data_IF_955204710879
#
_entry.id   IF_955204710879
#
_cell.length_a   1.000
_cell.length_b   1.000
_cell.length_c   1.000
_cell.angle_alpha   90.00
_cell.angle_beta   90.00
_cell.angle_gamma   90.00
#
_symmetry.space_group_name_H-M   'P 1'
#
loop_
_entity.id
_entity.type
_entity.pdbx_description
1 polymer ?
#
# COMPACT_ATOMS: atom_id res chain seq x y z
N UNK A 1 -3.11 13.46 52.09
CA UNK A 1 -4.34 14.54 52.70
C UNK A 1 -3.75 14.39 54.11
N UNK A 2 -3.85 15.53 55.09
CA UNK A 2 -3.51 15.96 56.59
C UNK A 2 -4.05 17.51 56.97
N UNK A 3 -3.78 17.76 58.13
CA UNK A 3 -3.88 18.95 58.24
C UNK A 3 -2.65 19.86 58.30
N UNK A 4 -3.04 21.27 57.59
CA UNK A 4 -2.32 22.34 58.30
C UNK A 4 -2.70 23.32 59.25
N UNK A 5 -2.09 24.07 60.18
CA UNK A 5 -0.60 23.14 60.91
C UNK A 5 -0.44 21.79 60.64
N UNK A 6 0.25 20.85 61.01
CA UNK A 6 0.30 19.73 62.08
C UNK A 6 -0.12 19.75 63.20
N UNK A 7 -1.23 18.52 63.64
CA UNK A 7 -2.05 18.51 64.94
C UNK A 7 -1.12 18.24 65.88
N UNK A 8 -0.99 19.03 67.03
CA UNK A 8 -0.60 18.89 68.00
C UNK A 8 -0.93 18.73 69.36
N UNK A 9 -0.46 18.74 70.33
CA UNK A 9 -1.34 18.61 71.53
C UNK A 9 -1.58 20.00 71.84
N UNK A 10 -2.91 19.91 72.94
CA UNK A 10 -4.03 20.68 72.73
C UNK A 10 -3.42 22.02 73.91
N UNK A 11 -2.73 23.30 73.62
CA UNK A 11 -2.36 24.26 74.79
C UNK A 11 -3.13 25.68 74.21
N UNK A 12 -4.12 26.19 73.53
CA UNK A 12 -4.76 27.18 73.61
C UNK A 12 -6.01 26.79 72.15
N UNK A 13 -6.65 27.92 71.73
CA UNK A 13 -7.23 27.56 70.40
C UNK A 13 -6.45 27.77 69.37
N UNK A 14 -7.10 26.76 68.64
CA UNK A 14 -5.97 26.57 67.19
C UNK A 14 -6.82 26.23 66.30
N UNK A 15 -6.70 26.55 64.69
CA UNK A 15 -7.38 26.22 63.42
C UNK A 15 -6.89 25.35 63.00
N UNK A 16 -7.24 24.16 62.31
CA UNK A 16 -6.53 23.02 61.47
C UNK A 16 -6.99 23.49 60.48
N UNK A 17 -6.65 23.51 58.80
CA UNK A 17 -7.18 23.43 57.75
C UNK A 17 -6.83 22.29 57.28
N UNK A 18 -7.56 21.34 56.48
CA UNK A 18 -7.37 20.29 55.72
C UNK A 18 -6.69 20.42 54.11
N UNK A 19 -6.00 19.05 54.15
CA UNK A 19 -5.15 19.46 52.99
C UNK A 19 -5.33 18.08 52.13
N UNK A 20 -5.13 18.02 51.30
CA UNK A 20 -5.50 16.90 50.13
C UNK A 20 -4.21 17.00 49.11
N UNK A 21 -3.68 15.70 49.08
CA UNK A 21 -3.70 15.70 47.75
C UNK A 21 -4.15 15.13 46.73
N UNK A 22 -3.42 15.13 45.35
CA UNK A 22 -4.80 15.33 43.89
C UNK A 22 -3.46 14.04 43.32
N UNK A 23 -4.44 13.05 42.73
CA UNK A 23 -3.44 12.39 41.57
C UNK A 23 -3.72 12.40 40.43
N UNK A 24 -3.44 12.97 39.17
CA UNK A 24 -4.06 12.59 38.00
C UNK A 24 -4.87 11.51 37.44
N UNK A 25 -6.08 11.32 37.25
CA UNK A 25 -6.72 10.07 36.42
C UNK A 25 -6.08 9.50 35.56
N UNK A 26 -6.16 8.48 35.45
CA UNK A 26 -5.53 8.04 33.86
C UNK A 26 -6.65 6.53 33.64
N UNK A 27 -6.58 6.89 31.98
CA UNK A 27 -7.41 5.95 31.28
C UNK A 27 -6.77 4.64 30.31
N UNK A 28 -7.54 3.97 29.69
CA UNK A 28 -6.85 2.96 28.93
C UNK A 28 -7.63 3.00 27.16
N UNK A 29 -6.59 3.51 27.04
CA UNK A 29 -6.29 4.08 25.28
C UNK A 29 -5.73 2.72 24.79
N UNK A 30 -6.77 2.11 23.75
CA UNK A 30 -6.82 0.91 23.00
C UNK A 30 -6.34 1.26 21.27
N UNK A 31 -5.40 0.91 20.82
CA UNK A 31 -5.24 1.03 19.71
C UNK A 31 -5.32 -0.30 18.80
N UNK A 32 -6.41 -0.51 17.69
CA UNK A 32 -6.57 -1.33 16.75
C UNK A 32 -6.12 -1.85 16.00
N UNK A 33 -6.02 -2.00 14.81
CA UNK A 33 -5.57 -2.77 13.61
C UNK A 33 -7.17 -2.86 12.33
N UNK A 34 -7.14 -2.54 11.63
CA UNK A 34 -8.33 -2.90 10.81
C UNK A 34 -9.42 -3.94 11.11
N UNK A 35 -8.74 -4.85 11.23
CA UNK A 35 -8.67 -6.71 11.57
C UNK A 35 -9.24 -6.60 12.94
N UNK A 36 -9.09 -5.48 13.82
CA UNK A 36 -9.77 -6.26 15.36
C UNK A 36 -8.40 -6.39 16.37
N UNK A 37 -7.14 -6.41 15.49
CA UNK A 37 -6.25 -7.13 16.45
C UNK A 37 -5.52 -5.56 17.36
N UNK A 38 -5.14 -5.69 18.35
CA UNK A 38 -4.44 -4.75 19.25
C UNK A 38 -3.17 -4.64 18.97
N UNK A 39 -2.41 -3.23 18.26
CA UNK A 39 -1.73 -2.62 18.46
C UNK A 39 -1.21 -2.27 19.60
N UNK A 40 -1.40 -1.59 20.33
CA UNK A 40 -1.61 -0.86 21.64
C UNK A 40 -2.64 -0.59 22.64
N UNK A 41 -2.18 -0.99 24.40
CA UNK A 41 -3.41 -1.10 24.92
C UNK A 41 -2.86 -0.30 25.98
N UNK A 42 -2.69 0.67 26.94
CA UNK A 42 -1.92 0.97 27.91
C UNK A 42 -2.70 2.62 28.11
N UNK A 43 -2.45 2.70 29.80
CA UNK A 43 -3.11 3.92 30.05
C UNK A 43 -1.90 5.15 29.76
N UNK A 44 -2.78 6.06 30.18
CA UNK A 44 -2.30 7.47 29.50
C UNK A 44 -3.17 8.97 30.62
N UNK A 45 -2.37 9.39 30.78
CA UNK A 45 -2.93 10.35 32.19
C UNK A 45 -3.65 11.67 31.31
N UNK A 46 -4.81 11.82 31.80
CA UNK A 46 -6.06 12.84 31.87
C UNK A 46 -5.24 14.29 30.99
N UNK A 47 -6.41 14.51 29.84
CA UNK A 47 -5.50 15.95 29.11
C UNK A 47 -4.44 15.43 27.99
N UNK A 48 -3.70 13.94 28.16
CA UNK A 48 -2.24 14.15 26.76
C UNK A 48 -2.99 13.66 25.70
N UNK A 49 -1.95 13.31 24.80
CA UNK A 49 -2.37 13.28 23.62
C UNK A 49 -1.79 11.77 23.63
N UNK A 50 -2.96 10.51 23.36
CA UNK A 50 -2.06 9.09 23.07
C UNK A 50 -1.88 9.34 21.67
N UNK A 51 -0.63 8.47 21.34
CA UNK A 51 -0.20 7.58 20.18
C UNK A 51 -0.01 6.72 20.31
N UNK A 52 0.11 6.34 18.76
CA UNK A 52 0.97 4.32 18.37
C UNK A 52 1.10 5.02 17.27
N UNK A 53 2.57 4.45 16.85
CA UNK A 53 3.25 4.37 15.51
C UNK A 53 2.12 4.07 14.31
N UNK A 54 2.53 3.91 13.35
CA UNK A 54 1.25 4.00 12.28
C UNK A 54 1.39 2.44 11.83
N UNK A 55 0.54 1.74 11.64
CA UNK A 55 0.47 0.30 11.31
C UNK A 55 0.64 0.44 9.76
N UNK A 56 1.55 -1.05 9.25
CA UNK A 56 0.98 -1.18 8.04
C UNK A 56 0.43 -2.33 7.50
N UNK A 57 -0.47 -2.48 6.42
CA UNK A 57 -0.93 -3.22 5.63
C UNK A 57 -0.15 -3.83 4.56
N UNK A 58 0.00 -5.38 4.27
CA UNK A 58 0.44 -5.95 3.74
C UNK A 58 -0.14 -5.52 2.00
N UNK A 59 0.50 -5.46 0.98
CA UNK A 59 -0.07 -5.21 -0.30
C UNK A 59 -0.38 -6.69 -0.77
N UNK A 60 -1.33 -7.12 -1.43
CA UNK A 60 -1.76 -7.89 -2.13
C UNK A 60 -1.74 -7.78 -3.23
N UNK A 61 -1.72 -9.00 -4.66
CA UNK A 61 -1.54 -9.22 -6.17
C UNK A 61 -2.24 -7.73 -6.78
N UNK A 62 -3.37 -7.50 -6.18
CA UNK A 62 -4.35 -6.61 -6.63
C UNK A 62 -3.95 -5.15 -6.18
N UNK A 63 -3.76 -4.76 -4.46
CA UNK A 63 -4.01 -3.57 -4.02
C UNK A 63 -2.51 -3.11 -2.98
N UNK A 64 -2.29 -1.94 -3.62
CA UNK A 64 -1.28 -1.40 -1.97
C UNK A 64 -1.96 -0.61 -1.05
N UNK A 65 -1.42 -0.73 0.00
CA UNK A 65 -2.34 -0.39 1.12
C UNK A 65 -1.65 0.92 1.43
N UNK A 66 -1.99 1.95 2.40
CA UNK A 66 -1.95 3.15 2.58
C UNK A 66 -2.34 3.51 4.16
N UNK A 67 -1.88 3.89 5.27
CA UNK A 67 -2.19 4.03 6.29
C UNK A 67 -2.92 5.34 6.28
N UNK A 68 -4.45 5.87 6.47
CA UNK A 68 -5.24 7.09 6.34
C UNK A 68 -5.11 7.81 7.92
N UNK A 69 -4.97 6.93 8.94
CA UNK A 69 -5.22 7.54 9.93
C UNK A 69 -6.52 6.57 11.22
N UNK A 70 -6.57 6.92 12.21
CA UNK A 70 -7.51 6.25 13.17
C UNK A 70 -8.87 7.19 13.28
N UNK A 71 -10.03 5.90 13.41
CA UNK A 71 -10.86 6.17 13.43
C UNK A 71 -12.12 6.01 14.78
N UNK A 72 -12.14 6.54 15.54
CA UNK A 72 -12.60 7.94 15.44
C UNK A 72 -11.32 9.06 15.64
N UNK A 73 -11.15 10.17 15.00
CA UNK A 73 -9.79 10.81 15.23
C UNK A 73 -9.50 10.78 16.56
N UNK A 74 -8.07 11.08 16.48
CA UNK A 74 -7.39 10.93 18.06
C UNK A 74 -7.68 12.14 19.11
N UNK A 75 -7.93 12.53 19.81
CA UNK A 75 -8.38 13.38 21.06
C UNK A 75 -7.51 13.53 22.10
N UNK A 76 -7.31 14.23 23.09
CA UNK A 76 -6.92 14.30 24.42
C UNK A 76 -7.57 13.45 24.97
N UNK A 77 -6.85 12.60 26.17
CA UNK A 77 -7.66 11.92 27.09
C UNK A 77 -8.53 12.38 28.01
N UNK A 78 -9.64 12.13 27.69
CA UNK A 78 -10.43 12.54 28.87
C UNK A 78 -11.90 11.19 29.44
N UNK A 79 -11.34 9.94 29.20
CA UNK A 79 -12.01 8.66 29.32
C UNK A 79 -11.53 7.70 28.24
N UNK A 80 -11.71 6.42 28.84
CA UNK A 80 -11.31 5.09 27.85
C UNK A 80 -11.62 4.78 26.71
N UNK A 81 -10.57 4.98 25.41
CA UNK A 81 -10.56 5.22 24.67
C UNK A 81 -10.36 4.02 23.47
N UNK A 82 -10.94 3.92 22.22
CA UNK A 82 -10.45 2.44 21.42
C UNK A 82 -10.14 3.58 19.77
N UNK A 83 -9.37 3.09 19.21
CA UNK A 83 -9.02 4.15 18.06
C UNK A 83 -8.81 3.09 17.26
N UNK A 84 -9.44 2.97 15.83
CA UNK A 84 -8.90 1.82 15.24
C UNK A 84 -8.24 2.45 13.49
N UNK A 85 -7.15 1.45 13.34
CA UNK A 85 -6.76 2.14 11.55
C UNK A 85 -7.42 1.92 10.70
N UNK A 86 -7.19 2.62 9.84
CA UNK A 86 -7.74 3.00 8.50
C UNK A 86 -6.88 2.86 7.31
N UNK A 87 -7.12 2.38 6.20
CA UNK A 87 -6.31 2.31 5.00
C UNK A 87 -6.85 2.84 3.64
N UNK A 88 -6.41 3.71 3.18
CA UNK A 88 -6.59 3.87 1.26
C UNK A 88 -5.85 2.63 0.76
N UNK A 89 -6.81 2.01 -0.33
CA UNK A 89 -6.45 1.22 -1.16
C UNK A 89 -6.05 2.10 -2.71
N UNK A 90 -4.90 1.38 -3.13
CA UNK A 90 -4.28 1.98 -4.66
C UNK A 90 -4.49 0.54 -5.46
N UNK A 91 -5.04 0.45 -6.40
CA UNK A 91 -4.96 -0.57 -7.62
C UNK A 91 -3.16 -0.75 -7.96
N UNK A 92 -3.09 -1.55 -7.91
CA UNK A 92 -1.56 -2.01 -8.33
C UNK A 92 -1.56 -1.84 -9.97
N UNK A 93 0.01 -1.24 -10.41
CA UNK A 93 0.25 -1.65 -11.92
C UNK A 93 1.25 -2.31 -12.21
N UNK A 94 1.32 -3.21 -13.09
CA UNK A 94 2.18 -4.07 -13.56
C UNK A 94 3.37 -3.88 -14.89
N UNK A 95 4.27 -4.14 -14.72
CA UNK A 95 5.16 -3.77 -15.66
C UNK A 95 5.27 -4.94 -17.20
N UNK A 96 4.41 -4.67 -17.80
CA UNK A 96 4.37 -5.69 -19.49
C UNK A 96 5.57 -4.98 -20.23
N UNK A 97 6.37 -5.89 -20.57
CA UNK A 97 7.31 -5.70 -21.90
C UNK A 97 6.84 -6.78 -22.98
N UNK A 98 6.99 -5.87 -24.47
CA UNK A 98 6.99 -6.55 -25.62
C UNK A 98 8.55 -6.59 -26.00
N UNK A 99 8.68 -7.50 -26.44
CA UNK A 99 9.81 -8.20 -27.46
C UNK A 99 9.75 -8.56 -28.59
N UNK A 100 10.42 -8.09 -29.64
CA UNK A 100 10.75 -9.11 -31.03
C UNK A 100 11.19 -10.16 -30.19
N UNK A 101 11.18 -11.16 -31.51
CA UNK A 101 12.09 -12.64 -31.37
C UNK A 101 12.96 -12.85 -31.18
N UNK A 102 14.04 -11.58 -31.96
CA UNK A 102 15.76 -11.46 -31.30
C UNK A 102 15.56 -11.50 -29.63
N UNK A 103 14.95 -11.01 -28.99
CA UNK A 103 14.68 -10.25 -27.47
C UNK A 103 14.68 -9.10 -27.63
N UNK A 104 15.00 -8.29 -28.32
CA UNK A 104 14.89 -6.63 -28.21
C UNK A 104 13.71 -6.51 -27.61
N UNK A 105 13.73 -5.59 -26.72
CA UNK A 105 12.81 -4.86 -26.53
C UNK A 105 11.77 -3.80 -27.21
N UNK A 106 10.69 -3.83 -27.58
CA UNK A 106 9.71 -3.27 -28.15
C UNK A 106 9.36 -2.26 -27.20
N UNK A 107 8.48 -1.97 -26.18
CA UNK A 107 8.09 -1.20 -25.47
C UNK A 107 8.00 -1.87 -24.31
N UNK A 108 7.76 -0.98 -23.41
CA UNK A 108 7.41 -1.08 -21.65
C UNK A 108 6.23 -0.39 -21.70
N UNK A 109 4.65 -1.02 -21.01
CA UNK A 109 4.05 -0.05 -20.36
C UNK A 109 3.44 -0.39 -19.39
N UNK A 110 3.29 0.08 -18.67
CA UNK A 110 2.71 0.41 -16.78
C UNK A 110 0.98 -0.12 -17.50
N UNK A 111 0.34 -1.19 -16.65
CA UNK A 111 -0.89 -1.51 -16.98
C UNK A 111 -1.52 -2.08 -15.68
N UNK A 112 -2.58 -1.44 -15.29
CA UNK A 112 -3.29 -1.84 -13.84
C UNK A 112 -3.91 -3.53 -13.58
N UNK A 113 -3.80 -3.75 -12.70
CA UNK A 113 -4.25 -5.20 -12.25
C UNK A 113 -5.49 -5.52 -12.94
N UNK A 114 -5.95 -6.92 -13.46
CA UNK A 114 -6.83 -7.18 -13.95
C UNK A 114 -7.70 -6.32 -15.40
N UNK A 115 -6.55 -6.02 -16.03
CA UNK A 115 -6.70 -5.11 -17.56
C UNK A 115 -6.10 -6.07 -18.45
N UNK A 116 -6.57 -6.19 -19.56
CA UNK A 116 -5.65 -6.87 -20.92
C UNK A 116 -4.78 -5.71 -21.00
N UNK A 117 -3.42 -5.87 -21.53
CA UNK A 117 -2.70 -5.14 -22.19
C UNK A 117 -2.93 -5.51 -23.39
N UNK A 118 -2.57 -4.39 -23.92
CA UNK A 118 -2.44 -4.30 -25.86
C UNK A 118 -1.50 -3.64 -26.47
N UNK A 119 -0.68 -3.87 -27.26
CA UNK A 119 0.21 -3.35 -28.22
C UNK A 119 -0.26 -3.35 -29.93
N UNK A 120 0.30 -2.30 -30.24
CA UNK A 120 0.20 -2.35 -32.29
C UNK A 120 0.78 -3.51 -32.53
N UNK A 121 0.98 -3.87 -33.44
CA UNK A 121 1.18 -4.88 -34.24
C UNK A 121 2.13 -4.58 -34.77
N UNK A 122 3.64 -5.31 -34.35
CA UNK A 122 4.83 -5.43 -34.48
C UNK A 122 5.10 -5.52 -36.27
N UNK A 123 6.22 -4.61 -36.97
CA UNK A 123 6.90 -5.20 -38.08
C UNK A 123 8.56 -5.72 -38.21
N UNK A 124 8.29 -6.98 -38.63
CA UNK A 124 9.57 -7.71 -38.84
C UNK A 124 10.00 -7.01 -40.59
N UNK A 125 11.60 -6.47 -40.52
CA UNK A 125 11.99 -6.19 -42.01
C UNK A 125 12.43 -7.25 -42.94
N UNK A 126 11.55 -7.36 -44.16
CA UNK A 126 12.43 -8.10 -45.06
C UNK A 126 13.45 -8.59 -45.30
N UNK A 127 14.03 -9.90 -45.57
CA UNK A 127 15.16 -10.28 -46.04
C UNK A 127 15.09 -10.64 -47.54
N UNK A 128 16.32 -10.68 -48.26
CA UNK A 128 16.30 -11.07 -50.12
C UNK A 128 15.66 -12.02 -49.94
N UNK A 129 15.92 -13.18 -48.87
CA UNK A 129 14.64 -14.35 -49.25
C UNK A 129 13.08 -14.29 -48.57
N UNK A 130 12.65 -13.73 -47.35
CA UNK A 130 11.96 -14.15 -46.67
C UNK A 130 11.50 -12.45 -46.08
N UNK A 131 9.57 -12.75 -46.57
CA UNK A 131 8.78 -11.94 -46.03
C UNK A 131 8.13 -12.04 -44.84
N UNK A 132 7.90 -11.35 -43.92
CA UNK A 132 7.44 -11.95 -42.29
C UNK A 132 6.12 -11.19 -41.63
N UNK A 133 5.46 -12.24 -41.60
CA UNK A 133 3.93 -11.42 -41.33
C UNK A 133 3.80 -12.22 -39.46
N UNK A 134 3.39 -10.90 -38.90
CA UNK A 134 3.02 -10.93 -37.65
C UNK A 134 2.02 -11.99 -37.39
N UNK A 135 1.86 -13.20 -36.19
CA UNK A 135 1.24 -14.05 -36.30
C UNK A 135 0.54 -13.96 -34.80
N UNK A 136 0.98 -13.25 -33.71
CA UNK A 136 0.91 -13.08 -32.54
C UNK A 136 1.87 -13.21 -31.47
N UNK A 137 1.22 -12.86 -30.18
CA UNK A 137 2.40 -12.69 -29.09
C UNK A 137 2.59 -14.06 -28.43
N UNK A 138 3.55 -14.34 -27.72
CA UNK A 138 3.83 -15.61 -26.68
C UNK A 138 4.99 -15.12 -25.61
N UNK A 139 4.25 -15.71 -24.14
CA UNK A 139 2.90 -16.32 -24.35
C UNK A 139 1.60 -15.32 -25.00
N UNK A 140 0.52 -16.10 -25.07
CA UNK A 140 -0.85 -15.34 -25.29
C UNK A 140 -1.37 -14.90 -24.46
N UNK A 141 -1.89 -13.60 -24.41
CA UNK A 141 -1.88 -12.31 -23.67
C UNK A 141 -2.80 -12.64 -22.67
N UNK A 142 -2.72 -12.09 -21.55
CA UNK A 142 -3.69 -12.59 -20.73
C UNK A 142 -4.40 -11.30 -19.88
N UNK A 143 -5.23 -11.43 -18.56
CA UNK A 143 -5.42 -10.35 -18.20
C UNK A 143 -4.09 -10.74 -16.92
N UNK A 144 -4.02 -8.81 -16.76
CA UNK A 144 -2.40 -8.62 -15.82
C UNK A 144 -3.04 -9.04 -14.29
N UNK A 145 -2.02 -9.34 -13.95
CA UNK A 145 -1.62 -10.21 -12.32
C UNK A 145 -0.32 -9.91 -12.03
N UNK A 146 0.58 -9.51 -12.74
CA UNK A 146 2.02 -9.38 -11.75
C UNK A 146 2.18 -9.04 -13.30
N UNK A 147 3.84 -8.88 -13.59
CA UNK A 147 5.35 -8.73 -14.04
C UNK A 147 4.74 -9.60 -15.57
N UNK A 148 4.79 -9.31 -16.52
CA UNK A 148 4.70 -10.03 -17.97
C UNK A 148 5.44 -9.64 -18.94
N UNK A 149 5.96 -10.40 -19.67
CA UNK A 149 6.75 -10.52 -21.38
C UNK A 149 6.15 -10.90 -22.26
N UNK A 150 5.83 -10.20 -23.18
CA UNK A 150 4.82 -10.80 -24.67
C UNK A 150 6.47 -10.91 -25.69
N UNK A 151 6.72 -11.96 -26.48
CA UNK A 151 7.43 -11.95 -27.08
C UNK A 151 7.04 -12.20 -28.61
N UNK A 152 6.73 -11.45 -29.68
CA UNK A 152 6.29 -11.28 -30.91
C UNK A 152 6.76 -12.79 -31.98
N UNK A 153 5.75 -12.97 -32.12
CA UNK A 153 6.46 -14.53 -33.17
C UNK A 153 5.92 -14.10 -34.47
N UNK A 154 6.05 -14.66 -35.77
CA UNK A 154 5.72 -14.35 -37.35
C UNK A 154 6.03 -15.99 -38.24
N UNK A 155 5.25 -15.83 -39.10
CA UNK A 155 5.37 -16.55 -40.23
C UNK A 155 6.68 -16.14 -41.35
N UNK A 156 7.20 -16.72 -41.76
CA UNK A 156 8.05 -16.43 -43.00
C UNK A 156 7.60 -17.11 -44.30
N UNK A 157 7.50 -16.25 -45.53
CA UNK A 157 7.49 -16.94 -47.00
C UNK A 157 8.09 -16.74 -47.35
N UNK A 158 8.51 -17.42 -48.52
CA UNK A 158 9.94 -17.14 -49.77
C UNK A 158 9.68 -16.27 -50.87
N UNK A 159 10.36 -15.35 -50.85
CA UNK A 159 10.40 -14.50 -51.93
C UNK A 159 10.49 -14.92 -53.39
N UNK A 160 9.15 -14.64 -54.17
CA UNK A 160 9.68 -15.15 -55.16
C UNK A 160 10.56 -13.77 -56.71
N UNK A 161 11.10 -13.72 -57.39
CA UNK A 161 11.70 -13.60 -58.14
C UNK A 161 11.31 -13.47 -59.69
N UNK A 162 10.80 -13.12 -60.27
CA UNK A 162 10.64 -12.94 -61.85
C UNK A 162 12.16 -12.39 -62.57
N UNK A 163 12.75 -13.90 -63.82
CA UNK A 163 13.87 -13.61 -64.30
C UNK A 163 13.53 -13.42 -65.96
N UNK A 164 13.96 -12.48 -66.67
CA UNK A 164 13.61 -12.00 -67.71
C UNK A 164 14.35 -12.03 -68.72
N UNK A 165 15.26 -13.05 -69.52
CA UNK A 165 15.58 -12.92 -70.85
C UNK A 165 15.12 -12.44 -71.83
N UNK A 166 16.18 -11.36 -72.46
CA UNK A 166 15.96 -10.76 -73.65
C UNK A 166 16.79 -10.52 -74.80
N UNK A 167 16.46 -10.80 -75.93
CA UNK A 167 17.61 -11.51 -76.90
C UNK A 167 18.39 -10.26 -77.62
#
# INVERSE_FOLDING_TARGET
AGWSPEVVLVSGDATYTATYTSTLRQYTITFLDEDGSILSSRDWDYGTMPTCDEPTKPSTEQYAYTFAGWHPEVVLVSGDATYTASYTSTLRQYTITWKNEDGSIIDQTEVPYGQIPTHSIPTKPSTEQYTYTFVGWSPEVVLVSGDATYTATYTSTLRQYTITFQD
#
